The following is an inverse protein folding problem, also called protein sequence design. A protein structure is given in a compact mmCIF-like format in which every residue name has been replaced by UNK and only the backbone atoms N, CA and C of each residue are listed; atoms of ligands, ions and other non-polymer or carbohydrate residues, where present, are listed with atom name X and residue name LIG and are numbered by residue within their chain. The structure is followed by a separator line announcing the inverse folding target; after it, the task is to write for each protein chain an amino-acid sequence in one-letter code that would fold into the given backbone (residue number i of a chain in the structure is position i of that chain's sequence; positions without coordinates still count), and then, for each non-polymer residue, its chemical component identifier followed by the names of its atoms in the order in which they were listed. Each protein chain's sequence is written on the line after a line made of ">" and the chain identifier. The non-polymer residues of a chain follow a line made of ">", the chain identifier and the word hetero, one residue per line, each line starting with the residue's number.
data_IF_455609194813
#
_entry.id   IF_455609194813
#
_cell.length_a   1.000
_cell.length_b   1.000
_cell.length_c   1.000
_cell.angle_alpha   90.00
_cell.angle_beta   90.00
_cell.angle_gamma   90.00
#
_symmetry.space_group_name_H-M   'P 1'
#
loop_
_entity.id
_entity.type
_entity.pdbx_description
1 polymer ?
#
# COMPACT_ATOMS: atom_id res chain seq x y z
N UNK A 1 -13.45 10.79 -13.61
CA UNK A 1 -13.29 12.09 -12.29
C UNK A 1 -13.16 11.36 -11.07
N UNK A 2 -14.23 10.58 -10.66
CA UNK A 2 -14.27 10.08 -9.51
C UNK A 2 -13.11 8.74 -9.19
N UNK A 3 -12.60 8.31 -9.98
CA UNK A 3 -11.42 7.17 -9.91
C UNK A 3 -9.83 8.18 -9.63
N UNK A 4 -10.10 9.13 -10.14
CA UNK A 4 -8.95 10.19 -10.09
C UNK A 4 -8.68 10.82 -8.67
N UNK A 5 -10.15 10.86 -8.07
CA UNK A 5 -10.24 11.38 -6.82
C UNK A 5 -9.61 10.83 -5.88
N UNK A 6 -10.09 9.58 -5.67
CA UNK A 6 -9.71 7.73 -4.99
C UNK A 6 -8.06 8.03 -5.33
N UNK A 7 -7.54 8.06 -6.42
CA UNK A 7 -6.09 7.95 -6.25
C UNK A 7 -5.24 9.13 -5.57
N UNK A 8 -5.84 10.41 -5.89
CA UNK A 8 -5.29 11.54 -4.92
C UNK A 8 -5.42 11.19 -3.42
N UNK A 9 -6.42 10.18 -2.85
CA UNK A 9 -6.76 9.87 -1.75
C UNK A 9 -5.85 8.73 -1.34
N UNK A 10 -5.50 7.75 -2.07
CA UNK A 10 -4.27 6.74 -1.57
C UNK A 10 -2.62 7.40 -1.65
N UNK A 11 -2.69 8.34 -2.68
CA UNK A 11 -1.42 9.15 -2.97
C UNK A 11 -1.05 9.75 -1.38
N UNK A 12 -2.51 10.49 -0.46
CA UNK A 12 -2.05 11.31 0.37
C UNK A 12 -2.21 9.91 1.38
N UNK A 13 -2.53 8.68 1.76
CA UNK A 13 -2.63 8.02 2.32
C UNK A 13 -1.21 7.08 2.70
N UNK A 14 -0.62 7.03 1.28
CA UNK A 14 0.44 6.63 1.14
C UNK A 14 1.78 7.58 1.66
N UNK A 15 1.76 9.24 1.03
CA UNK A 15 2.97 9.32 1.31
C UNK A 15 2.86 9.92 3.17
N UNK A 16 1.61 9.85 3.79
CA UNK A 16 1.55 9.98 5.29
C UNK A 16 2.19 9.00 5.71
N UNK A 17 2.11 7.61 5.68
CA UNK A 17 2.72 6.83 6.10
C UNK A 17 4.00 6.12 6.12
N UNK A 18 4.26 7.14 4.85
CA UNK A 18 5.84 7.16 4.73
C UNK A 18 6.20 7.74 5.17
N UNK A 19 5.85 8.86 4.74
CA UNK A 19 6.65 10.00 6.25
C UNK A 19 7.01 9.25 7.58
N UNK A 20 5.98 9.42 8.25
CA UNK A 20 6.30 8.57 10.01
C UNK A 20 7.23 7.55 9.71
N UNK A 21 7.10 6.82 8.81
CA UNK A 21 7.72 5.64 9.03
C UNK A 21 9.35 5.80 9.13
N UNK A 22 9.51 6.51 7.85
CA UNK A 22 10.79 7.62 8.36
C UNK A 22 11.36 8.26 9.42
N UNK A 23 10.34 9.17 9.71
CA UNK A 23 10.04 9.81 10.98
C UNK A 23 10.55 8.99 12.29
N UNK A 24 9.94 7.83 12.67
CA UNK A 24 10.33 7.01 13.40
C UNK A 24 11.46 5.67 12.89
N UNK A 25 12.07 5.56 12.48
CA UNK A 25 13.60 5.16 12.07
C UNK A 25 14.50 6.03 12.53
N UNK A 26 14.19 7.41 11.94
CA UNK A 26 15.51 8.59 12.03
C UNK A 26 15.10 8.55 14.13
N UNK A 27 14.14 8.78 14.45
CA UNK A 27 13.77 8.89 16.19
C UNK A 27 14.89 7.79 16.41
N UNK A 28 14.50 6.65 16.37
CA UNK A 28 15.01 5.25 16.87
C UNK A 28 16.46 5.19 16.76
N UNK A 29 17.37 5.59 15.41
CA UNK A 29 18.77 5.81 15.09
C UNK A 29 19.51 7.01 15.91
N UNK A 30 18.72 8.11 16.21
CA UNK A 30 18.98 9.33 16.99
C UNK A 30 19.56 9.10 18.78
N UNK A 31 18.38 7.83 19.29
CA UNK A 31 17.97 7.30 20.54
C UNK A 31 18.83 6.56 20.75
N UNK A 32 19.61 5.96 19.96
CA UNK A 32 20.20 4.73 20.17
C UNK A 32 19.63 3.28 20.34
N UNK A 33 18.31 3.49 20.31
CA UNK A 33 17.60 2.07 20.82
C UNK A 33 17.70 0.88 19.40
N UNK A 34 18.61 0.67 19.22
CA UNK A 34 18.70 -0.03 17.83
C UNK A 34 18.41 -1.89 18.04
N UNK A 35 17.90 -2.12 19.22
CA UNK A 35 17.41 -3.22 19.92
C UNK A 35 16.42 -3.55 20.56
N UNK A 36 15.20 -3.11 19.94
CA UNK A 36 13.88 -3.63 20.32
C UNK A 36 13.60 -4.94 19.27
N UNK A 37 13.61 -6.35 19.36
CA UNK A 37 13.17 -7.14 18.58
C UNK A 37 11.74 -6.88 18.74
N UNK A 38 11.32 -6.38 17.68
CA UNK A 38 9.23 -6.08 17.39
C UNK A 38 9.53 -7.51 17.51
N UNK A 39 8.39 -8.69 17.77
CA UNK A 39 8.04 -9.72 17.03
C UNK A 39 7.05 -9.08 15.83
N UNK A 40 7.20 -9.61 14.63
CA UNK A 40 6.70 -9.44 13.41
C UNK A 40 5.20 -8.94 13.64
N UNK A 41 4.49 -9.76 14.10
CA UNK A 41 2.75 -9.44 14.88
C UNK A 41 2.87 -7.83 15.31
N UNK A 42 3.45 -7.71 16.30
CA UNK A 42 3.64 -5.67 16.60
C UNK A 42 4.09 -4.92 15.30
N UNK A 43 5.12 -5.59 14.74
CA UNK A 43 5.77 -4.52 13.68
C UNK A 43 4.28 -4.50 12.59
N UNK A 44 3.87 -5.49 11.72
CA UNK A 44 2.89 -5.17 11.02
C UNK A 44 1.88 -4.44 11.22
N UNK A 45 1.45 -4.72 13.13
CA UNK A 45 -0.10 -4.13 13.30
C UNK A 45 0.37 -2.48 13.51
N UNK A 46 1.52 -1.73 13.41
CA UNK A 46 1.96 -1.14 13.90
C UNK A 46 1.18 0.08 12.22
N UNK A 47 0.34 0.97 12.88
CA UNK A 47 -0.22 2.03 11.95
C UNK A 47 0.99 2.44 10.40
N UNK A 48 1.93 3.07 11.21
CA UNK A 48 2.66 3.78 9.34
C UNK A 48 3.05 2.60 8.94
N UNK A 49 3.14 1.90 9.52
CA UNK A 49 3.91 0.43 8.30
C UNK A 49 2.92 -0.07 7.33
N UNK A 50 1.81 -0.47 8.12
CA UNK A 50 0.46 -0.66 7.78
C UNK A 50 -0.09 0.47 6.61
N UNK A 51 -0.16 1.32 7.25
CA UNK A 51 -0.54 2.70 6.04
C UNK A 51 0.93 2.89 4.71
N UNK A 52 1.73 2.74 5.40
CA UNK A 52 2.67 2.70 4.05
C UNK A 52 2.53 1.47 2.79
N UNK A 53 2.55 0.19 3.67
CA UNK A 53 2.61 -0.93 2.62
C UNK A 53 1.10 -1.02 1.63
N UNK A 54 -0.10 -0.97 2.93
CA UNK A 54 -1.69 -0.60 2.03
C UNK A 54 -1.48 0.69 0.93
N UNK A 55 -1.10 1.85 1.22
CA UNK A 55 -0.96 2.59 0.72
C UNK A 55 -0.15 3.15 -0.52
N UNK A 56 0.42 2.13 -0.55
CA UNK A 56 1.24 2.20 -1.73
C UNK A 56 0.96 0.81 -2.73
N UNK A 57 0.12 -0.43 -2.35
CA UNK A 57 -0.45 -1.20 -3.09
C UNK A 57 -1.50 -0.71 -3.58
N UNK A 58 -2.51 0.47 -2.73
CA UNK A 58 -3.87 0.77 -3.35
C UNK A 58 -3.36 2.13 -4.66
N UNK A 59 -2.35 2.72 -4.17
CA UNK A 59 -1.64 3.65 -5.22
C UNK A 59 -1.07 3.11 -6.43
N UNK A 60 -0.61 2.32 -6.45
CA UNK A 60 -0.28 1.35 -7.56
C UNK A 60 -1.40 0.49 -8.13
N UNK A 61 -2.44 -0.09 -7.57
CA UNK A 61 -3.94 -0.20 -8.31
C UNK A 61 -4.47 0.50 -9.00
N UNK A 62 -4.61 1.98 -8.51
CA UNK A 62 -5.60 3.15 -8.71
C UNK A 62 -4.92 3.89 -10.23
N UNK A 63 -3.60 3.56 -9.99
CA UNK A 63 -2.73 4.05 -11.55
C UNK A 63 -3.33 2.79 -12.54
N UNK A 64 -2.98 1.52 -12.30
CA UNK A 64 -3.31 0.83 -13.03
C UNK A 64 -4.90 1.11 -13.60
N UNK A 65 -5.27 1.33 -13.12
CA UNK A 65 -7.37 1.58 -13.09
C UNK A 65 -6.98 2.58 -14.15
N UNK A 66 -6.79 4.02 -13.72
CA UNK A 66 -6.43 5.20 -14.77
C UNK A 66 -5.88 4.81 -15.78
N UNK A 67 -4.86 4.13 -15.76
CA UNK A 67 -4.08 3.86 -16.71
C UNK A 67 -4.82 2.73 -18.42
N UNK A 68 -5.67 2.01 -17.38
CA UNK A 68 -6.63 1.11 -18.54
C UNK A 68 -7.58 1.92 -18.59
N UNK A 69 -8.17 2.86 -17.77
CA UNK A 69 -9.45 4.07 -18.36
C UNK A 69 -9.08 4.80 -19.44
N UNK A 70 -7.83 4.94 -19.63
CA UNK A 70 -7.18 5.99 -20.33
C UNK A 70 -6.78 5.29 -21.56
N UNK A 71 -6.55 3.84 -21.45
CA UNK A 71 -6.20 3.00 -22.78
C UNK A 71 -7.80 2.55 -23.27
N UNK A 72 -8.73 2.50 -22.95
CA UNK A 72 -10.21 1.99 -23.21
C UNK A 72 -10.69 3.91 -23.72
N UNK A 73 -10.33 4.75 -23.54
CA UNK A 73 -11.04 5.93 -24.14
C UNK A 73 -10.43 6.44 -25.19
N UNK A 74 -8.73 6.10 -25.34
CA UNK A 74 -8.32 5.96 -26.33
C UNK A 74 -8.67 5.50 -27.83
N UNK A 75 -9.15 4.00 -27.09
CA UNK A 75 -8.90 2.83 -28.38
C UNK A 75 -10.26 2.93 -28.60
N UNK A 76 -11.91 3.25 -28.01
CA UNK A 76 -12.93 3.22 -28.26
C UNK A 76 -13.38 4.20 -28.03
N UNK A 77 -13.05 5.77 -28.20
CA UNK A 77 -14.11 6.85 -28.17
C UNK A 77 -15.25 6.60 -28.03
N UNK A 78 -16.23 5.99 -28.80
CA UNK A 78 -17.31 6.44 -28.86
C UNK A 78 -18.63 5.01 -27.97
N UNK A 79 -17.76 4.09 -27.78
CA UNK A 79 -18.55 3.37 -26.49
C UNK A 79 -18.17 3.44 -25.06
N UNK A 80 -17.08 4.34 -24.78
CA UNK A 80 -16.35 4.86 -23.98
C UNK A 80 -17.32 5.80 -23.16
N UNK A 81 -17.98 6.72 -23.72
CA UNK A 81 -18.86 8.19 -23.20
C UNK A 81 -20.12 7.17 -22.79
N UNK A 82 -20.60 6.39 -23.05
CA UNK A 82 -21.70 5.71 -22.63
C UNK A 82 -21.50 4.61 -21.56
N UNK A 83 -20.61 4.01 -20.90
CA UNK A 83 -20.38 3.36 -19.90
C UNK A 83 -19.64 3.93 -19.23
N UNK A 84 -19.14 5.15 -19.30
CA UNK A 84 -18.13 6.05 -18.24
C UNK A 84 -18.33 5.22 -16.52
N UNK A 85 -19.64 5.79 -16.23
CA UNK A 85 -20.45 5.62 -15.06
C UNK A 85 -20.18 4.00 -14.02
N UNK A 86 -20.37 3.55 -14.91
CA UNK A 86 -20.73 1.67 -14.60
C UNK A 86 -19.29 0.98 -14.44
N UNK A 87 -17.92 1.71 -15.41
CA UNK A 87 -17.08 1.25 -15.56
C UNK A 87 -16.08 1.82 -14.07
N UNK A 88 -16.68 3.33 -13.55
CA UNK A 88 -16.03 3.71 -12.30
C UNK A 88 -16.14 2.93 -10.95
N UNK A 89 -17.55 2.66 -11.09
CA UNK A 89 -18.40 1.40 -10.22
C UNK A 89 -17.42 0.34 -9.96
N UNK A 90 -17.08 -0.55 -10.96
CA UNK A 90 -16.71 -2.16 -11.13
C UNK A 90 -15.24 -1.53 -10.83
N UNK A 91 -14.17 -0.89 -11.29
CA UNK A 91 -13.00 -0.34 -10.83
C UNK A 91 -12.71 0.14 -9.37
N UNK A 92 -14.16 0.83 -8.54
CA UNK A 92 -13.70 0.68 -7.32
C UNK A 92 -13.84 -0.10 -6.62
N UNK A 93 -15.05 -1.57 -7.21
CA UNK A 93 -15.14 -2.73 -6.31
C UNK A 93 -14.20 -3.73 -6.77
N UNK A 94 -13.53 -3.90 -7.62
CA UNK A 94 -12.02 -4.67 -7.88
C UNK A 94 -11.03 -3.90 -6.75
N UNK A 95 -11.13 -2.98 -6.77
CA UNK A 95 -10.04 -2.35 -6.06
C UNK A 95 -10.38 -2.27 -4.17
N UNK A 96 -11.52 -2.29 -3.96
CA UNK A 96 -11.96 -3.09 -2.69
C UNK A 96 -11.63 -4.45 -2.60
N UNK A 97 -12.33 -5.44 -3.28
CA UNK A 97 -11.60 -6.80 -3.49
C UNK A 97 -10.12 -6.66 -2.96
N UNK A 98 -9.55 -6.56 -3.79
CA UNK A 98 -7.61 -6.69 -3.75
C UNK A 98 -7.26 -5.67 -2.19
N UNK A 99 -8.26 -4.78 -1.86
CA UNK A 99 -7.83 -4.14 -0.84
C UNK A 99 -7.83 -5.32 0.63
N UNK A 100 -9.19 -6.21 0.59
CA UNK A 100 -9.61 -7.24 1.04
C UNK A 100 -8.76 -7.71 1.24
N UNK A 101 -8.61 -8.58 0.17
CA UNK A 101 -7.55 -10.05 -0.14
C UNK A 101 -6.08 -9.62 -0.15
N UNK A 102 -5.61 -8.63 -0.43
CA UNK A 102 -4.05 -8.16 0.42
C UNK A 102 -3.79 -7.85 2.26
N UNK A 103 -5.05 -7.40 2.60
CA UNK A 103 -4.89 -7.34 4.00
C UNK A 103 -5.29 -8.81 4.51
N UNK A 104 -5.69 -9.97 4.18
CA UNK A 104 -5.89 -11.59 4.38
C UNK A 104 -4.47 -12.06 4.44
N UNK A 105 -4.17 -11.96 3.23
CA UNK A 105 -2.70 -12.16 2.76
C UNK A 105 -1.70 -11.89 3.78
N UNK A 106 -1.55 -10.56 4.22
CA UNK A 106 -0.82 -9.95 5.31
C UNK A 106 -0.80 -10.46 6.90
N UNK A 107 -1.85 -11.19 6.91
CA UNK A 107 -2.16 -11.51 8.35
C UNK A 107 -1.92 -13.22 8.38
N UNK A 108 -2.20 -13.95 7.23
CA UNK A 108 -1.61 -15.07 6.38
C UNK A 108 -0.28 -15.27 6.09
N UNK A 109 0.15 -14.35 5.84
CA UNK A 109 2.27 -14.63 5.90
C UNK A 109 2.57 -14.11 7.18
N UNK A 110 1.82 -13.74 8.22
CA UNK A 110 2.34 -13.76 9.66
C UNK A 110 2.01 -15.39 10.10
N UNK A 111 1.31 -16.34 9.22
CA UNK A 111 1.48 -17.47 10.04
C UNK A 111 2.66 -18.52 9.44
N UNK A 112 2.53 -18.42 8.22
CA UNK A 112 3.68 -19.46 7.55
C UNK A 112 5.44 -18.44 6.89
N UNK A 113 6.36 -19.12 7.57
CA UNK A 113 7.45 -18.70 7.57
C UNK A 113 8.44 -18.43 6.79
N UNK A 114 9.08 -18.14 6.66
CA UNK A 114 10.99 -17.12 6.21
C UNK A 114 10.75 -16.45 4.58
N UNK A 115 10.10 -16.15 3.55
CA UNK A 115 10.62 -15.35 2.17
C UNK A 115 10.12 -14.43 2.30
N UNK A 116 8.88 -13.86 2.93
CA UNK A 116 7.77 -12.85 2.68
C UNK A 116 8.26 -12.17 4.00
N UNK A 117 8.35 -12.63 4.99
CA UNK A 117 9.03 -12.35 6.87
C UNK A 117 10.34 -11.27 6.19
N UNK A 118 11.06 -11.84 5.36
CA UNK A 118 12.21 -10.58 4.86
C UNK A 118 11.72 -9.26 4.42
N UNK A 119 10.54 -9.29 3.50
CA UNK A 119 10.45 -8.00 2.85
C UNK A 119 9.57 -6.94 3.66
N UNK A 120 9.14 -7.92 5.47
CA UNK A 120 8.53 -7.22 6.13
C UNK A 120 9.23 -6.43 6.92
N UNK A 121 10.45 -7.69 7.56
CA UNK A 121 11.40 -7.31 8.78
C UNK A 121 12.62 -6.34 8.46
N UNK A 122 12.71 -6.53 6.31
CA UNK A 122 13.19 -4.80 6.14
C UNK A 122 12.47 -3.81 6.70
N UNK A 123 11.53 -3.37 6.68
CA UNK A 123 10.57 -2.16 7.18
C UNK A 123 10.89 -2.05 8.58
N UNK A 124 10.59 -3.03 9.25
CA UNK A 124 11.00 -2.82 10.74
C UNK A 124 12.03 -2.92 11.39
N UNK A 125 13.60 -3.20 10.89
CA UNK A 125 14.53 -3.99 11.42
C UNK A 125 15.93 -2.90 10.83
N UNK A 126 15.73 -1.99 9.82
CA UNK A 126 16.59 -1.55 9.55
C UNK A 126 17.10 -0.30 10.86
N UNK A 127 16.74 -0.91 11.65
CA UNK A 127 18.00 -0.13 12.76
C UNK A 127 19.09 -0.94 12.69
N UNK A 128 19.39 -2.17 12.38
CA UNK A 128 20.13 -2.86 12.36
C UNK A 128 21.24 -2.56 11.39
N UNK A 129 21.99 -1.76 11.28
CA UNK A 129 23.54 -1.39 10.44
C UNK A 129 24.26 -2.30 10.80
N UNK A 130 24.69 -3.60 10.12
CA UNK A 130 25.74 -4.17 10.46
C UNK A 130 26.96 -3.48 10.56
N UNK A 131 27.79 -3.77 11.75
CA UNK A 131 28.84 -2.76 11.90
C UNK A 131 30.10 -3.15 10.87
#
# INVERSE_FOLDING_TARGET
>A
MLVVAGLCAADLIYGMGTLLLNAYRVAIIILGLHTYPATAWKCVTMPHIFMAKIGGQLTAMMNLAVSVDRYFAVAYPVKYLKLSINYAKISLGVIFVYFLGSSTIMIGATYFDEPIFAAYTWLCVNAVFPR
#
